data_IF_802227638474
#
_entry.id   IF_802227638474
#
_cell.length_a   1.000
_cell.length_b   1.000
_cell.length_c   1.000
_cell.angle_alpha   90.00
_cell.angle_beta   90.00
_cell.angle_gamma   90.00
#
_symmetry.space_group_name_H-M   'P 1'
#
loop_
_entity.id
_entity.type
_entity.pdbx_description
1 polymer ?
#
# COMPACT_ATOMS: atom_id res chain seq x y z
N UNK A 1 38.54 -6.70 36.34
CA UNK A 1 36.79 -6.33 36.52
C UNK A 1 36.63 -5.23 35.22
N UNK A 2 36.62 -3.94 35.52
CA UNK A 2 36.40 -3.14 34.63
C UNK A 2 36.10 -3.35 33.21
N UNK A 3 36.90 -3.98 32.71
CA UNK A 3 37.01 -4.35 31.28
C UNK A 3 36.25 -5.24 30.67
N UNK A 4 35.83 -6.29 31.83
CA UNK A 4 34.86 -7.41 31.50
C UNK A 4 33.45 -6.89 31.84
N UNK A 5 33.04 -5.25 32.81
CA UNK A 5 31.98 -5.28 32.82
C UNK A 5 31.97 -4.52 31.96
N UNK A 6 32.55 -3.34 31.12
CA UNK A 6 32.35 -2.54 29.57
C UNK A 6 32.14 -4.05 28.63
N UNK A 7 32.78 -5.02 28.50
CA UNK A 7 32.36 -5.75 27.20
C UNK A 7 30.74 -6.43 27.23
N UNK A 8 30.55 -6.06 28.93
CA UNK A 8 29.15 -7.65 28.67
C UNK A 8 28.45 -6.08 28.48
N UNK A 9 28.46 -4.68 29.10
CA UNK A 9 27.31 -4.04 28.53
C UNK A 9 27.66 -3.90 27.14
N UNK A 10 28.56 -3.71 26.53
CA UNK A 10 28.53 -3.74 25.27
C UNK A 10 27.77 -5.10 23.91
N UNK A 11 27.88 -6.18 24.75
CA UNK A 11 27.45 -7.51 24.27
C UNK A 11 25.58 -7.13 24.56
N UNK A 12 25.46 -7.16 25.92
CA UNK A 12 24.03 -6.42 26.09
C UNK A 12 23.33 -4.97 25.02
N UNK A 13 24.23 -4.38 24.82
CA UNK A 13 23.57 -3.19 23.89
C UNK A 13 23.42 -3.95 22.09
N UNK A 14 24.59 -4.70 21.81
CA UNK A 14 24.41 -5.17 20.75
C UNK A 14 22.94 -6.23 20.67
N UNK A 15 22.66 -7.09 21.78
CA UNK A 15 21.50 -7.79 21.86
C UNK A 15 20.32 -6.97 21.92
N UNK A 16 20.30 -5.42 22.77
CA UNK A 16 19.08 -4.73 22.48
C UNK A 16 19.11 -4.38 21.10
N UNK A 17 19.99 -3.90 20.13
CA UNK A 17 19.89 -3.34 19.11
C UNK A 17 19.41 -4.00 17.91
N UNK A 18 20.07 -5.42 18.16
CA UNK A 18 19.42 -6.63 17.37
C UNK A 18 17.60 -6.95 17.48
N UNK A 19 17.53 -6.88 18.94
CA UNK A 19 16.55 -7.30 19.25
C UNK A 19 15.25 -6.01 18.74
N UNK A 20 15.62 -4.88 18.92
CA UNK A 20 14.81 -3.85 18.86
C UNK A 20 14.62 -3.73 16.94
N UNK A 21 16.06 -4.03 15.97
CA UNK A 21 15.72 -4.21 14.53
C UNK A 21 14.73 -5.41 13.88
N UNK A 22 15.12 -6.67 15.10
CA UNK A 22 13.49 -7.27 14.33
C UNK A 22 12.94 -7.13 14.31
N UNK A 23 12.22 -6.26 15.65
CA UNK A 23 10.65 -6.16 15.94
C UNK A 23 10.28 -4.79 14.93
N UNK A 24 10.98 -4.57 14.21
CA UNK A 24 10.68 -2.87 13.58
C UNK A 24 9.87 -3.28 12.16
N UNK A 25 9.05 -4.43 12.19
CA UNK A 25 8.38 -5.11 11.59
C UNK A 25 6.71 -5.04 12.03
N UNK A 26 6.92 -5.04 12.92
CA UNK A 26 5.21 -5.00 13.70
C UNK A 26 4.28 -3.96 12.92
N UNK A 27 3.99 -4.75 12.01
CA UNK A 27 2.74 -3.40 11.78
C UNK A 27 1.71 -3.58 12.69
N UNK A 28 1.48 -2.42 13.93
CA UNK A 28 0.76 -2.80 14.88
C UNK A 28 -1.45 -2.17 14.14
N UNK A 29 -1.88 -3.31 14.07
CA UNK A 29 -2.88 -3.04 13.41
C UNK A 29 -3.96 -1.97 13.99
N UNK A 30 -3.54 -1.12 14.73
CA UNK A 30 -3.73 0.23 15.00
C UNK A 30 -3.29 1.56 14.92
N UNK A 31 -2.59 1.29 14.03
CA UNK A 31 -1.53 2.77 13.23
C UNK A 31 -2.45 3.43 12.05
N UNK A 32 -2.66 4.60 11.48
CA UNK A 32 -3.15 5.42 10.32
C UNK A 32 -2.51 4.60 9.35
N UNK A 33 -3.11 4.55 7.98
CA UNK A 33 -2.83 3.80 6.97
C UNK A 33 -2.59 4.60 5.90
N UNK A 34 -1.64 4.91 5.42
CA UNK A 34 -1.62 5.33 4.10
C UNK A 34 -2.19 5.15 2.71
N UNK A 35 -2.78 5.95 2.09
CA UNK A 35 -3.73 5.33 0.91
C UNK A 35 -3.30 4.45 0.04
N UNK A 36 -3.51 3.10 -0.17
CA UNK A 36 -3.38 2.15 -0.76
C UNK A 36 -4.36 1.49 -2.06
N UNK A 37 -3.83 0.78 -2.90
CA UNK A 37 -4.82 0.51 -3.60
C UNK A 37 -5.57 -1.21 -3.00
N UNK A 38 -6.83 -1.39 -3.47
CA UNK A 38 -7.30 -2.23 -2.50
C UNK A 38 -7.46 -3.71 -3.54
N UNK A 39 -8.24 -3.08 -4.69
CA UNK A 39 -8.58 -4.09 -5.78
C UNK A 39 -8.93 -3.50 -6.76
N UNK A 40 -9.12 -3.59 -7.95
CA UNK A 40 -8.93 -3.54 -9.24
C UNK A 40 -10.07 -4.78 -10.13
N UNK A 41 -10.99 -4.14 -10.42
CA UNK A 41 -11.99 -4.78 -11.42
C UNK A 41 -12.55 -4.17 -12.35
N UNK A 42 -12.24 -4.80 -13.01
CA UNK A 42 -12.90 -3.87 -14.92
C UNK A 42 -12.43 -2.67 -14.88
N UNK A 43 -13.51 -1.78 -15.22
CA UNK A 43 -13.14 -0.57 -15.20
C UNK A 43 -13.34 0.44 -13.81
N UNK A 44 -13.12 -0.41 -12.99
CA UNK A 44 -13.36 0.16 -11.17
C UNK A 44 -12.04 0.06 -10.40
N UNK A 45 -11.47 0.59 -9.65
CA UNK A 45 -10.81 0.42 -8.38
C UNK A 45 -11.47 0.72 -7.11
N UNK A 46 -10.47 -0.14 -5.83
CA UNK A 46 -11.08 0.62 -4.54
C UNK A 46 -9.53 0.77 -3.87
N UNK A 47 -9.39 2.57 -3.85
CA UNK A 47 -8.80 2.54 -2.86
C UNK A 47 -9.37 3.29 -1.27
N UNK A 48 -8.33 2.59 -0.12
CA UNK A 48 -8.47 2.43 1.27
C UNK A 48 -7.73 3.38 1.76
N UNK A 49 -7.87 4.20 3.05
CA UNK A 49 -6.83 4.67 3.55
C UNK A 49 -7.55 4.50 4.98
N UNK A 50 -6.45 4.58 6.43
CA UNK A 50 -7.10 4.50 8.11
C UNK A 50 -6.26 5.84 8.41
N UNK A 51 -7.82 7.00 9.36
CA UNK A 51 -6.90 7.68 9.67
C UNK A 51 -7.31 8.10 11.04
N UNK A 52 -6.46 8.51 12.12
CA UNK A 52 -7.25 8.88 13.51
C UNK A 52 -8.33 9.90 13.79
N UNK A 53 -9.57 9.02 14.19
CA UNK A 53 -10.64 9.56 14.58
C UNK A 53 -10.36 11.00 14.88
N UNK A 54 -10.57 12.11 14.96
CA UNK A 54 -9.76 13.55 15.23
C UNK A 54 -11.46 14.01 15.90
N UNK A 55 -12.56 13.39 15.42
CA UNK A 55 -13.84 14.15 15.52
C UNK A 55 -14.32 15.15 14.93
N UNK A 56 -13.20 15.64 14.01
CA UNK A 56 -13.87 16.93 12.84
C UNK A 56 -14.36 16.61 11.93
N UNK A 57 -15.89 16.36 12.39
CA UNK A 57 -16.72 15.63 11.56
C UNK A 57 -17.18 16.23 10.37
N UNK A 58 -16.48 17.67 9.91
CA UNK A 58 -16.69 18.71 8.69
C UNK A 58 -16.03 18.43 7.51
N UNK A 59 -14.72 17.61 7.73
CA UNK A 59 -13.64 17.46 6.32
C UNK A 59 -14.03 16.48 6.05
N UNK A 60 -14.47 16.58 4.28
CA UNK A 60 -14.56 15.16 3.57
C UNK A 60 -13.44 15.23 2.95
N UNK A 61 -13.37 13.86 2.73
CA UNK A 61 -12.25 13.00 2.11
C UNK A 61 -12.53 13.22 0.43
N UNK A 62 -11.63 13.53 -0.67
CA UNK A 62 -11.17 13.59 -1.42
C UNK A 62 -10.32 12.50 -2.12
N UNK A 63 -11.03 11.51 -3.09
CA UNK A 63 -10.32 11.12 -4.12
C UNK A 63 -10.21 11.53 -5.38
N UNK A 64 -8.77 12.19 -6.21
CA UNK A 64 -8.79 12.27 -7.27
C UNK A 64 -8.11 11.10 -7.88
N UNK A 65 -8.37 10.77 -9.45
CA UNK A 65 -7.09 10.27 -10.35
C UNK A 65 -7.36 10.74 -11.93
N UNK A 66 -5.77 10.15 -12.21
CA UNK A 66 -6.25 10.57 -13.78
C UNK A 66 -5.37 9.24 -14.22
N UNK A 67 -4.97 9.17 -15.86
CA UNK A 67 -4.16 8.27 -16.39
C UNK A 67 -3.10 9.16 -16.24
N UNK A 68 -1.62 8.30 -15.76
CA UNK A 68 -0.22 8.77 -15.78
C UNK A 68 0.03 9.07 -17.11
N UNK A 69 0.43 10.31 -17.14
CA UNK A 69 1.18 10.93 -18.62
C UNK A 69 3.08 10.44 -18.69
N UNK A 70 3.18 10.29 -19.64
CA UNK A 70 4.87 10.24 -19.99
C UNK A 70 5.62 11.07 -19.33
N UNK A 71 6.46 11.57 -18.72
CA UNK A 71 7.29 12.13 -18.14
C UNK A 71 7.13 12.92 -19.46
N UNK A 72 7.30 13.19 -20.42
CA UNK A 72 7.72 14.64 -21.36
C UNK A 72 6.20 15.13 -22.16
N UNK A 73 5.03 14.39 -21.81
CA UNK A 73 4.15 14.80 -22.07
C UNK A 73 3.51 16.25 -22.08
N UNK A 74 3.48 17.29 -23.17
CA UNK A 74 2.51 18.44 -23.02
C UNK A 74 1.47 18.52 -21.80
N UNK A 75 0.64 17.72 -22.70
CA UNK A 75 -0.89 17.40 -22.35
C UNK A 75 -0.69 16.52 -20.93
N UNK A 76 -1.02 16.90 -19.62
CA UNK A 76 -1.03 16.17 -18.83
C UNK A 76 -2.87 15.84 -18.81
N UNK A 77 -3.22 15.02 -18.79
CA UNK A 77 -4.96 14.63 -17.96
C UNK A 77 -5.47 15.58 -17.05
N UNK A 78 -6.41 15.80 -16.94
CA UNK A 78 -6.92 16.70 -15.62
C UNK A 78 -7.39 15.65 -14.71
N UNK A 79 -7.34 16.31 -13.76
CA UNK A 79 -7.62 14.91 -12.70
C UNK A 79 -9.17 14.60 -12.54
N UNK A 80 -9.56 13.58 -12.70
CA UNK A 80 -11.28 13.43 -11.97
C UNK A 80 -11.25 13.00 -10.72
N UNK A 81 -12.51 13.68 -10.35
CA UNK A 81 -12.41 13.71 -8.74
C UNK A 81 -13.90 12.93 -8.44
N UNK A 82 -13.29 12.27 -7.12
CA UNK A 82 -14.54 11.13 -6.19
C UNK A 82 -14.80 11.76 -5.16
N UNK A 83 -15.52 12.20 -4.74
CA UNK A 83 -16.31 13.15 -3.61
C UNK A 83 -16.66 12.08 -2.51
N UNK A 84 -16.92 10.63 -3.12
CA UNK A 84 -17.63 9.61 -2.57
C UNK A 84 -16.81 8.92 -1.88
N UNK A 85 -16.57 8.70 -0.47
CA UNK A 85 -15.69 8.14 0.27
C UNK A 85 -16.93 7.31 1.08
N UNK A 86 -16.67 6.08 1.59
CA UNK A 86 -17.47 5.21 2.69
C UNK A 86 -16.52 5.40 3.96
N UNK A 87 -16.47 6.28 5.03
CA UNK A 87 -16.19 5.88 6.75
C UNK A 87 -17.11 4.61 7.13
N UNK A 88 -16.14 3.48 7.73
CA UNK A 88 -16.36 2.71 8.28
C UNK A 88 -15.83 2.80 9.85
N UNK A 89 -16.47 3.26 11.08
CA UNK A 89 -15.21 3.09 11.98
C UNK A 89 -15.43 1.28 12.87
N UNK A 90 -14.51 0.68 12.42
CA UNK A 90 -14.48 -0.79 12.92
C UNK A 90 -13.45 -0.72 14.58
N UNK A 91 -12.64 0.26 14.59
CA UNK A 91 -11.80 0.83 16.02
C UNK A 91 -11.98 1.84 16.61
N UNK A 92 -12.58 1.54 17.85
CA UNK A 92 -12.26 2.70 18.27
C UNK A 92 -11.19 3.96 18.16
N UNK A 93 -11.19 5.22 17.96
CA UNK A 93 -10.12 6.04 18.03
C UNK A 93 -9.45 6.01 16.14
N UNK A 94 -10.18 5.23 15.52
CA UNK A 94 -9.79 5.59 14.00
C UNK A 94 -11.00 5.20 13.15
N UNK A 95 -11.02 5.39 11.69
CA UNK A 95 -11.71 5.61 10.93
C UNK A 95 -10.85 5.12 9.56
N UNK A 96 -11.76 3.82 8.95
CA UNK A 96 -11.38 3.32 7.84
C UNK A 96 -12.27 3.91 6.67
N UNK A 97 -11.49 4.22 5.70
CA UNK A 97 -12.21 4.68 4.00
C UNK A 97 -11.98 3.80 3.47
N UNK A 98 -13.16 3.66 2.31
CA UNK A 98 -12.88 3.58 1.20
C UNK A 98 -13.71 4.01 0.14
N UNK A 99 -12.85 4.46 -1.36
CA UNK A 99 -13.59 5.41 -2.05
C UNK A 99 -12.91 4.67 -3.44
N UNK A 100 -14.42 4.17 -4.27
CA UNK A 100 -14.47 3.44 -5.16
C UNK A 100 -14.27 4.35 -6.54
N UNK A 101 -13.34 3.97 -7.34
CA UNK A 101 -13.27 4.86 -8.96
C UNK A 101 -14.09 3.96 -10.11
N UNK A 102 -14.19 4.57 -10.57
CA UNK A 102 -15.03 3.89 -11.91
C UNK A 102 -14.67 4.85 -13.28
N UNK A 103 -14.85 3.81 -14.55
CA UNK A 103 -14.77 4.92 -16.20
C UNK A 103 -13.20 4.85 -16.06
N UNK A 104 -12.73 3.84 -15.30
CA UNK A 104 -11.12 3.74 -15.62
C UNK A 104 -10.97 2.53 -16.74
N UNK A 105 -10.08 3.68 -17.98
CA UNK A 105 -9.54 2.68 -18.99
C UNK A 105 -8.82 1.35 -18.74
N UNK A 106 -9.06 0.33 -19.78
CA UNK A 106 -8.43 -0.74 -20.00
C UNK A 106 -6.45 -0.58 -20.04
N UNK A 107 -6.31 -1.13 -19.37
CA UNK A 107 -4.47 -1.77 -19.18
C UNK A 107 -3.71 -0.10 -19.20
N UNK A 108 -4.14 0.96 -18.72
CA UNK A 108 -3.50 2.30 -17.96
C UNK A 108 -2.87 2.25 -17.06
N UNK A 109 -2.31 3.05 -16.94
CA UNK A 109 -1.23 3.28 -15.77
C UNK A 109 -1.81 4.29 -14.87
N UNK A 110 -2.52 4.60 -13.91
CA UNK A 110 -3.42 5.37 -13.13
C UNK A 110 -2.44 5.77 -11.93
N UNK A 111 -2.97 7.07 -11.76
CA UNK A 111 -2.40 7.96 -10.17
C UNK A 111 -3.29 8.34 -9.86
N UNK A 112 -3.77 8.12 -8.45
CA UNK A 112 -4.20 8.65 -7.72
C UNK A 112 -3.85 9.87 -6.52
N UNK A 113 -4.17 10.35 -6.12
CA UNK A 113 -4.06 11.22 -4.73
C UNK A 113 -5.30 11.09 -3.67
N UNK A 114 -4.65 11.52 -2.71
CA UNK A 114 -5.98 11.56 -1.34
C UNK A 114 -5.97 12.65 -0.59
N UNK A 115 -7.09 13.89 -0.55
CA UNK A 115 -6.78 14.94 0.28
C UNK A 115 -8.07 15.19 1.13
N UNK A 116 -7.79 15.90 2.73
CA UNK A 116 -8.48 15.77 3.31
C UNK A 116 -8.75 17.32 3.68
N UNK A 117 -9.89 17.94 3.59
CA UNK A 117 -10.15 19.31 3.72
C UNK A 117 -9.57 20.31 2.80
N UNK A 118 -9.12 19.61 1.54
CA UNK A 118 -7.41 20.26 0.88
C UNK A 118 -6.54 19.76 1.34
N UNK A 119 -6.03 19.31 2.25
CA UNK A 119 -4.37 18.93 2.80
C UNK A 119 -4.54 17.31 2.17
N UNK A 120 -3.13 16.97 1.42
CA UNK A 120 -2.89 15.87 1.14
C UNK A 120 -2.44 15.03 2.10
N UNK A 121 -2.67 13.62 1.88
CA UNK A 121 -2.90 12.80 2.78
C UNK A 121 -1.49 11.76 2.46
N UNK A 122 -1.99 11.27 0.83
CA UNK A 122 -0.71 10.39 0.02
C UNK A 122 -1.43 10.23 -1.59
N UNK A 123 -0.81 9.54 -2.20
CA UNK A 123 -0.64 9.48 -3.37
C UNK A 123 -0.56 7.61 -3.91
N UNK A 124 -0.95 7.43 -5.00
CA UNK A 124 -0.28 6.00 -5.30
C UNK A 124 -0.20 6.21 -6.97
N UNK A 125 0.33 4.93 -7.40
CA UNK A 125 -0.17 4.23 -8.92
C UNK A 125 -0.51 3.23 -9.06
N UNK A 126 -1.63 2.36 -9.64
CA UNK A 126 -1.73 1.12 -9.87
C UNK A 126 -1.67 1.23 -11.86
N UNK A 127 -1.77 -0.08 -12.45
CA UNK A 127 -2.40 -0.84 -14.03
C UNK A 127 -3.96 -1.06 -13.44
N UNK A 128 -4.67 -0.58 -14.36
CA UNK A 128 -6.11 -0.61 -14.38
C UNK A 128 -6.39 -1.93 -14.68
N UNK A 129 -7.37 -2.71 -14.59
CA UNK A 129 -7.47 -4.36 -15.59
C UNK A 129 -7.31 -4.53 -16.81
N UNK A 130 -7.00 -5.24 -17.49
CA UNK A 130 -6.28 -5.94 -18.55
C UNK A 130 -8.24 -6.32 -18.98
N UNK A 131 -8.48 -5.94 -20.24
CA UNK A 131 -10.38 -5.79 -20.86
C UNK A 131 -9.86 -7.12 -20.97
N UNK A 132 -11.40 -7.80 -21.25
CA UNK A 132 -11.94 -9.05 -20.92
C UNK A 132 -11.57 -9.99 -22.44
N UNK A 133 -10.73 -8.81 -23.03
CA UNK A 133 -11.04 -9.64 -24.74
C UNK A 133 -8.72 -9.77 -24.62
N UNK A 134 -7.85 -9.20 -23.91
CA UNK A 134 -6.89 -9.41 -23.46
C UNK A 134 -6.32 -10.08 -23.91
N UNK A 135 -5.27 -10.81 -24.53
CA UNK A 135 -4.58 -11.91 -25.37
C UNK A 135 -3.06 -11.36 -23.99
N UNK A 136 -2.86 -10.36 -23.40
CA UNK A 136 -1.59 -10.81 -22.48
C UNK A 136 -1.66 -11.59 -20.93
N UNK A 137 -0.93 -11.83 -20.90
CA UNK A 137 -0.11 -12.86 -19.67
C UNK A 137 -0.34 -12.29 -18.40
N UNK A 138 -1.46 -12.60 -17.80
CA UNK A 138 -1.53 -11.94 -16.37
C UNK A 138 -0.34 -12.90 -15.33
N UNK A 139 0.42 -12.37 -14.41
CA UNK A 139 0.80 -12.19 -13.56
C UNK A 139 0.64 -12.30 -12.07
N UNK A 140 -0.10 -13.27 -11.53
CA UNK A 140 -0.55 -13.22 -10.19
C UNK A 140 0.49 -13.70 -8.75
N UNK A 141 0.76 -13.08 -7.91
CA UNK A 141 1.76 -13.23 -7.04
C UNK A 141 0.69 -13.45 -5.40
N UNK A 142 0.62 -15.05 -5.89
CA UNK A 142 0.21 -15.37 -4.14
C UNK A 142 0.66 -15.36 -3.09
N UNK A 143 0.44 -15.35 -1.88
CA UNK A 143 0.95 -15.53 -0.40
C UNK A 143 0.07 -15.32 0.61
N UNK A 144 0.67 -16.10 1.90
CA UNK A 144 -0.71 -16.24 2.69
C UNK A 144 0.12 -16.46 4.10
N UNK A 145 0.19 -16.26 5.31
CA UNK A 145 0.59 -16.88 6.06
C UNK A 145 1.81 -15.54 6.79
N UNK A 146 1.84 -14.57 6.36
CA UNK A 146 2.78 -13.68 6.45
C UNK A 146 2.86 -13.18 7.56
N UNK A 147 2.34 -13.28 8.48
CA UNK A 147 2.19 -13.16 10.07
C UNK A 147 2.53 -11.60 10.92
N UNK A 148 3.51 -11.42 11.78
CA UNK A 148 3.08 -10.58 12.32
C UNK A 148 4.28 -9.31 11.63
N UNK A 149 4.43 -9.37 10.31
CA UNK A 149 5.74 -8.45 10.39
C UNK A 149 7.36 -9.10 10.73
N UNK A 150 7.71 -9.94 10.71
CA UNK A 150 9.19 -10.42 10.99
C UNK A 150 9.92 -10.76 9.85
N UNK A 151 11.31 -10.89 9.83
CA UNK A 151 12.19 -11.29 8.83
C UNK A 151 11.75 -12.21 7.52
N UNK A 152 10.49 -12.98 7.89
CA UNK A 152 10.35 -13.56 7.11
C UNK A 152 9.50 -12.93 5.96
N UNK A 153 8.36 -11.99 6.63
CA UNK A 153 7.37 -11.01 5.53
C UNK A 153 8.89 -10.14 4.58
N UNK A 154 9.83 -9.53 5.02
CA UNK A 154 11.04 -9.06 3.98
C UNK A 154 11.68 -9.93 3.48
N UNK A 155 11.50 -11.62 3.64
CA UNK A 155 12.37 -12.24 2.45
C UNK A 155 11.27 -12.36 1.59
N UNK A 156 10.07 -12.40 2.03
CA UNK A 156 9.01 -12.96 0.81
C UNK A 156 8.76 -11.26 0.00
N UNK A 157 8.84 -10.02 0.05
CA UNK A 157 8.94 -8.82 -0.51
C UNK A 157 10.47 -9.53 -1.21
N UNK A 158 11.48 -9.19 -0.75
CA UNK A 158 12.82 -9.37 -1.47
C UNK A 158 12.98 -10.70 -2.59
N UNK A 159 12.26 -11.38 -2.37
CA UNK A 159 12.00 -12.30 -3.32
C UNK A 159 10.48 -12.49 -4.58
N UNK A 160 10.08 -11.66 -4.22
CA UNK A 160 8.94 -10.74 -4.89
C UNK A 160 9.97 -9.66 -5.94
N UNK A 161 10.69 -8.94 -5.34
CA UNK A 161 11.51 -8.63 -6.18
C UNK A 161 12.24 -8.61 -7.28
N UNK A 162 13.23 -9.91 -6.29
CA UNK A 162 14.58 -10.62 -6.98
C UNK A 162 13.52 -11.44 -8.49
N UNK A 163 12.19 -11.91 -8.29
CA UNK A 163 11.34 -12.36 -9.52
C UNK A 163 11.62 -11.19 -10.50
N UNK A 164 10.96 -10.10 -9.79
CA UNK A 164 10.43 -8.95 -10.55
C UNK A 164 12.16 -8.98 -11.82
N UNK A 165 12.67 -8.63 -11.07
CA UNK A 165 13.87 -8.32 -12.03
C UNK A 165 14.07 -9.07 -12.83
N UNK A 166 14.65 -10.68 -12.61
CA UNK A 166 14.45 -11.75 -13.37
C UNK A 166 13.51 -11.55 -14.44
N UNK A 167 12.45 -11.07 -15.01
CA UNK A 167 11.46 -11.05 -16.06
C UNK A 167 11.61 -9.63 -16.95
N UNK A 168 12.32 -8.72 -16.05
CA UNK A 168 13.42 -7.68 -17.55
C UNK A 168 12.04 -6.64 -17.01
N UNK A 169 12.77 -5.82 -18.25
CA UNK A 169 12.41 -4.60 -17.90
C UNK A 169 10.71 -4.07 -17.90
N UNK A 170 9.78 -5.20 -18.64
CA UNK A 170 8.25 -5.59 -19.00
C UNK A 170 7.65 -6.71 -17.58
N UNK A 171 8.56 -6.93 -16.58
CA UNK A 171 8.28 -7.65 -15.58
C UNK A 171 7.27 -6.92 -14.83
N UNK A 172 6.16 -7.45 -13.85
CA UNK A 172 5.19 -6.86 -13.23
C UNK A 172 4.49 -7.62 -12.53
N UNK A 173 4.01 -7.52 -11.48
CA UNK A 173 2.86 -8.49 -10.79
C UNK A 173 1.80 -7.48 -11.26
N UNK A 174 0.66 -8.25 -11.52
CA UNK A 174 -0.80 -7.78 -11.89
C UNK A 174 -1.71 -7.47 -11.11
N UNK A 175 -1.55 -8.50 -10.11
CA UNK A 175 -2.24 -8.90 -9.57
C UNK A 175 -1.88 -9.37 -7.81
N UNK A 176 -1.65 -8.73 -6.70
CA UNK A 176 -1.21 -9.64 -5.62
C UNK A 176 -2.50 -10.40 -4.92
N UNK A 177 -2.76 -11.15 -4.32
CA UNK A 177 -3.83 -12.52 -3.91
C UNK A 177 -3.18 -12.32 -2.31
N UNK A 178 -3.45 -11.96 -1.42
CA UNK A 178 -3.31 -12.66 0.19
C UNK A 178 -4.67 -13.72 0.62
N UNK A 179 -4.27 -14.90 0.95
CA UNK A 179 -4.92 -16.13 0.78
C UNK A 179 -5.33 -16.36 2.36
N UNK A 180 -4.92 -15.56 3.76
CA UNK A 180 -5.35 -15.53 4.80
C UNK A 180 -3.96 -15.02 5.60
N UNK A 181 -4.31 -14.93 6.96
CA UNK A 181 -2.93 -14.82 7.69
C UNK A 181 -2.49 -14.01 7.92
N UNK A 182 -2.84 -12.69 7.39
CA UNK A 182 -1.86 -11.01 6.87
C UNK A 182 -1.10 -10.98 8.22
N UNK A 183 -2.50 -10.74 9.62
CA UNK A 183 -1.60 -10.09 10.73
C UNK A 183 -2.27 -10.93 12.03
N UNK A 184 -1.40 -11.26 12.89
CA UNK A 184 -1.50 -11.75 13.77
C UNK A 184 -1.55 -11.29 15.00
#
# INVERSE_FOLDING_TARGET
>A
MARFFLLLFLCLLMLAAVYRLDNRGMIPSDLPRMPYLQQVSGSSAIIAWRMVDDKNEEMEPLVSWRVKSPQDSSNTPAWNLITESEALSVIPEFLDYSAQISGLPEHSLIEYKVTIGGNFIGEGTFLSAMGKESDETMRIWVLGDSGTGKSAQFNVISEMESHLNKLGPDGRIDLMLHVGDMAY
#
